data_IF_040883902582
#
_entry.id   IF_040883902582
#
_cell.length_a   1.000
_cell.length_b   1.000
_cell.length_c   1.000
_cell.angle_alpha   90.00
_cell.angle_beta   90.00
_cell.angle_gamma   90.00
#
_symmetry.space_group_name_H-M   'P 1'
#
loop_
_entity.id
_entity.type
_entity.pdbx_description
1 polymer ?
#
# COMPACT_ATOMS: atom_id res chain seq x y z
N UNK A 1 3.04 15.44 -22.93
CA UNK A 1 3.21 14.45 -21.56
C UNK A 1 1.89 14.65 -21.06
N UNK A 2 0.95 13.69 -20.44
CA UNK A 2 -0.04 13.85 -19.90
C UNK A 2 0.45 12.92 -18.32
N UNK A 3 -0.09 13.90 -17.22
CA UNK A 3 -0.60 13.59 -15.60
C UNK A 3 -1.65 12.94 -15.50
N UNK A 4 -2.02 11.73 -14.95
CA UNK A 4 -3.56 11.38 -14.30
C UNK A 4 -3.35 11.15 -13.03
N UNK A 5 -4.32 11.27 -12.16
CA UNK A 5 -4.40 10.82 -10.51
C UNK A 5 -5.74 10.48 -10.73
N UNK A 6 -5.68 9.26 -9.93
CA UNK A 6 -6.90 8.06 -9.50
C UNK A 6 -6.70 7.44 -7.98
N UNK A 7 -7.48 8.41 -7.23
CA UNK A 7 -7.81 7.58 -5.83
C UNK A 7 -8.86 6.66 -5.60
N UNK A 8 -8.42 5.97 -4.67
CA UNK A 8 -9.47 4.73 -3.93
C UNK A 8 -9.46 4.60 -2.89
N UNK A 9 -10.27 3.81 -2.60
CA UNK A 9 -9.98 2.98 -1.36
C UNK A 9 -10.79 1.68 -1.09
N UNK A 10 -9.92 0.65 -0.64
CA UNK A 10 -10.43 -0.91 -0.76
C UNK A 10 -12.05 -0.74 -0.01
N UNK A 11 -12.93 -1.85 -0.77
CA UNK A 11 -14.45 -1.54 -1.05
C UNK A 11 -15.04 -2.43 -1.83
N UNK A 12 -15.87 -2.75 -1.42
CA UNK A 12 -16.82 -3.49 -2.56
C UNK A 12 -16.69 -3.68 -4.03
N UNK A 13 -16.28 -2.06 -4.63
CA UNK A 13 -15.89 -1.50 -5.69
C UNK A 13 -14.42 -0.99 -5.94
N UNK A 14 -13.66 -1.12 -4.69
CA UNK A 14 -12.53 -0.60 -4.50
C UNK A 14 -11.70 -0.66 -5.45
N UNK A 15 -10.76 0.25 -6.32
CA UNK A 15 -9.45 0.04 -7.23
C UNK A 15 -8.48 -0.32 -5.96
N UNK A 16 -8.45 0.00 -4.59
CA UNK A 16 -7.19 -0.77 -4.34
C UNK A 16 -6.98 -2.24 -4.05
N UNK A 17 -6.17 -2.93 -4.50
CA UNK A 17 -5.62 -4.02 -4.10
C UNK A 17 -4.15 -4.45 -4.45
N UNK A 18 -3.85 -4.56 -2.81
CA UNK A 18 -2.63 -4.21 -2.53
C UNK A 18 -1.74 -5.57 -3.48
N UNK A 19 -2.30 -6.67 -3.58
CA UNK A 19 -1.89 -7.87 -4.02
C UNK A 19 -1.54 -7.71 -5.60
N UNK A 20 -2.31 -6.82 -6.36
CA UNK A 20 -1.73 -6.11 -7.70
C UNK A 20 -0.65 -5.30 -7.91
N UNK A 21 -0.61 -4.39 -6.65
CA UNK A 21 0.18 -3.59 -6.81
C UNK A 21 1.62 -4.00 -6.48
N UNK A 22 1.78 -5.17 -5.70
CA UNK A 22 3.01 -5.75 -5.41
C UNK A 22 3.48 -6.36 -6.61
N UNK A 23 2.51 -7.44 -6.37
CA UNK A 23 2.63 -8.34 -7.79
C UNK A 23 2.79 -9.53 -7.28
N UNK A 24 2.55 -9.64 -6.07
CA UNK A 24 2.35 -11.07 -5.18
C UNK A 24 1.21 -12.32 -5.84
N UNK A 25 0.63 -12.11 -7.06
CA UNK A 25 0.58 -13.32 -7.72
C UNK A 25 1.51 -13.69 -8.85
N UNK A 26 0.76 -14.97 -9.40
CA UNK A 26 1.60 -15.55 -10.33
C UNK A 26 1.06 -15.01 -11.75
N UNK A 27 2.47 -14.00 -12.01
CA UNK A 27 2.37 -12.99 -13.19
C UNK A 27 2.37 -13.76 -14.68
N UNK A 28 2.83 -14.69 -14.65
CA UNK A 28 2.88 -16.01 -15.67
C UNK A 28 1.31 -16.05 -16.24
N UNK A 29 0.24 -16.11 -15.42
CA UNK A 29 -0.96 -16.19 -15.97
C UNK A 29 -1.68 -14.89 -15.92
N UNK A 30 -1.18 -13.73 -16.27
CA UNK A 30 -1.74 -12.35 -16.24
C UNK A 30 -1.65 -11.80 -18.17
N UNK A 31 -2.20 -12.29 -18.93
CA UNK A 31 -2.39 -11.55 -20.17
C UNK A 31 -2.16 -10.14 -20.38
N UNK A 32 -2.14 -9.42 -19.42
CA UNK A 32 -1.96 -7.83 -19.26
C UNK A 32 -1.07 -7.17 -18.88
N UNK A 33 0.07 -8.29 -18.68
CA UNK A 33 1.11 -7.68 -17.79
C UNK A 33 2.56 -8.46 -18.29
N UNK A 34 2.60 -7.13 -18.99
CA UNK A 34 4.63 -7.43 -19.77
C UNK A 34 5.27 -7.73 -18.97
N UNK A 35 5.68 -9.25 -18.52
CA UNK A 35 6.84 -10.07 -17.97
C UNK A 35 8.15 -9.05 -18.05
N UNK A 36 8.26 -8.80 -19.04
CA UNK A 36 10.11 -8.44 -18.95
C UNK A 36 9.99 -6.91 -18.17
N UNK A 37 9.43 -6.25 -18.64
CA UNK A 37 8.90 -4.76 -17.98
C UNK A 37 8.54 -5.26 -16.49
N UNK A 38 7.56 -5.68 -16.19
CA UNK A 38 7.67 -6.05 -14.74
C UNK A 38 8.80 -6.66 -13.92
N UNK A 39 9.57 -7.06 -14.94
CA UNK A 39 11.09 -7.58 -14.12
C UNK A 39 11.94 -6.02 -13.60
N UNK A 40 11.54 -4.72 -13.88
CA UNK A 40 12.12 -3.79 -14.16
C UNK A 40 11.22 -2.75 -12.80
N UNK A 41 9.98 -3.28 -12.32
CA UNK A 41 9.51 -2.89 -10.87
C UNK A 41 9.91 -2.75 -9.80
N UNK A 42 10.04 -1.35 -9.52
CA UNK A 42 10.70 -1.44 -7.51
C UNK A 42 9.45 -0.98 -7.03
N UNK A 43 9.88 -1.29 -5.68
CA UNK A 43 8.94 -1.41 -4.50
C UNK A 43 9.41 -0.51 -3.30
N UNK A 44 8.69 -0.71 -2.46
CA UNK A 44 8.93 0.62 -1.29
C UNK A 44 8.37 0.24 -0.14
N UNK A 45 8.45 -0.21 1.33
CA UNK A 45 7.31 -0.22 1.71
C UNK A 45 8.24 0.19 3.60
N UNK A 46 7.39 0.64 4.11
CA UNK A 46 7.64 1.44 5.35
C UNK A 46 8.61 0.38 6.37
N UNK A 47 8.76 -1.02 6.12
CA UNK A 47 9.05 -2.00 6.84
C UNK A 47 10.72 -2.16 6.18
N UNK A 48 10.41 -2.57 5.41
CA UNK A 48 11.67 -2.88 4.80
C UNK A 48 12.38 -2.21 3.37
N UNK A 49 11.72 -1.17 3.38
CA UNK A 49 12.40 -0.11 2.63
C UNK A 49 12.37 -0.51 1.09
N UNK A 50 13.51 -0.40 0.04
CA UNK A 50 13.39 -0.31 -1.53
C UNK A 50 13.33 -1.84 -1.77
N UNK A 51 12.89 -2.27 -2.94
CA UNK A 51 13.13 -4.13 -3.17
C UNK A 51 12.76 -3.61 -4.54
N UNK A 52 13.81 -4.57 -5.01
CA UNK A 52 13.15 -4.74 -6.90
C UNK A 52 12.70 -5.97 -7.13
N UNK A 53 12.35 -6.65 -8.11
CA UNK A 53 11.15 -7.77 -8.56
C UNK A 53 11.87 -8.73 -7.81
N UNK A 54 13.46 -8.60 -8.13
CA UNK A 54 14.34 -10.54 -7.98
C UNK A 54 14.32 -10.57 -6.47
N UNK A 55 13.84 -9.29 -5.31
CA UNK A 55 14.49 -9.78 -3.95
C UNK A 55 12.95 -9.75 -3.68
N UNK A 56 11.85 -9.97 -4.24
CA UNK A 56 11.05 -10.79 -3.69
C UNK A 56 10.72 -12.20 -3.28
N UNK A 57 11.56 -13.05 -3.63
CA UNK A 57 12.23 -14.52 -3.20
C UNK A 57 12.96 -14.23 -2.04
N UNK A 58 13.16 -12.97 -1.41
CA UNK A 58 13.79 -13.39 -0.28
C UNK A 58 12.89 -12.95 1.09
N UNK A 59 13.02 -13.69 1.95
CA UNK A 59 12.04 -14.05 2.76
C UNK A 59 12.48 -12.83 3.70
N UNK A 60 11.45 -11.84 3.91
CA UNK A 60 11.45 -10.88 4.93
C UNK A 60 11.29 -10.84 6.41
N UNK A 61 11.63 -11.08 7.58
CA UNK A 61 11.57 -11.13 9.27
C UNK A 61 9.76 -10.96 9.26
N UNK A 62 9.34 -9.39 8.62
CA UNK A 62 8.62 -8.81 9.18
C UNK A 62 7.24 -9.31 8.08
N UNK A 63 7.24 -8.75 6.88
CA UNK A 63 6.58 -8.86 6.20
C UNK A 63 6.97 -9.29 4.76
N UNK A 64 6.06 -9.84 3.79
CA UNK A 64 6.54 -9.91 2.56
C UNK A 64 6.00 -9.37 1.47
N UNK A 65 4.75 -9.06 1.33
CA UNK A 65 3.55 -8.26 0.49
C UNK A 65 3.34 -7.33 1.37
N UNK A 66 2.44 -6.52 0.29
CA UNK A 66 2.23 -5.31 0.98
C UNK A 66 0.65 -5.36 1.83
N UNK A 67 -0.10 -6.59 1.39
CA UNK A 67 -1.12 -6.74 2.40
C UNK A 67 -0.65 -7.38 3.73
N UNK A 68 0.70 -8.26 4.05
CA UNK A 68 0.88 -8.07 4.83
C UNK A 68 1.52 -7.20 5.68
N UNK A 69 2.44 -5.66 5.21
CA UNK A 69 2.64 -4.90 5.43
C UNK A 69 1.58 -4.12 6.65
N UNK A 70 0.42 -3.88 5.13
CA UNK A 70 -0.86 -3.19 5.82
C UNK A 70 -0.79 -4.11 7.27
N UNK A 71 -1.35 -5.34 6.68
CA UNK A 71 -1.75 -6.00 8.68
C UNK A 71 -0.96 -5.31 9.25
N UNK A 72 0.34 -5.55 9.33
CA UNK A 72 1.50 -5.49 10.30
C UNK A 72 1.33 -4.06 10.94
N UNK A 73 1.43 -3.23 10.25
CA UNK A 73 0.79 -1.83 10.49
C UNK A 73 0.19 -1.16 11.15
N UNK A 74 -1.20 -2.16 10.89
CA UNK A 74 -2.39 -1.88 11.31
C UNK A 74 -2.42 -2.37 13.08
N UNK A 75 -1.76 -3.91 12.96
CA UNK A 75 -1.37 -4.97 14.24
C UNK A 75 -0.56 -3.57 15.14
N UNK A 76 0.72 -3.31 14.90
CA UNK A 76 1.64 -2.48 15.65
C UNK A 76 0.83 -0.85 16.22
N UNK A 77 0.11 0.21 15.40
CA UNK A 77 0.06 0.80 15.60
C UNK A 77 -1.72 1.15 15.53
N UNK A 78 -2.27 0.37 15.96
CA UNK A 78 -3.85 0.58 16.59
C UNK A 78 -4.16 -0.47 17.28
N UNK A 79 -3.46 -1.61 17.79
CA UNK A 79 -4.19 -2.68 18.76
C UNK A 79 -4.68 -2.13 20.16
N UNK A 80 -3.69 -1.70 20.60
CA UNK A 80 -3.75 -1.24 22.06
C UNK A 80 -5.17 0.15 21.96
N UNK A 81 -5.57 0.93 20.70
CA UNK A 81 -6.48 1.48 20.44
C UNK A 81 -7.97 0.47 20.87
N UNK A 82 -7.78 -0.05 20.08
CA UNK A 82 -8.78 -1.44 19.63
C UNK A 82 -9.28 -2.04 20.88
N UNK A 83 -8.11 -2.32 21.57
CA UNK A 83 -8.47 -3.08 22.83
C UNK A 83 -9.01 -1.84 24.26
N UNK A 84 -8.40 -0.87 23.91
CA UNK A 84 -9.24 0.10 24.66
C UNK A 84 -10.52 0.53 24.45
N UNK A 85 -11.35 0.34 23.07
CA UNK A 85 -12.28 0.96 22.78
C UNK A 85 -13.03 -0.22 22.89
N UNK A 86 -13.00 -1.63 23.11
CA UNK A 86 -13.66 -2.87 23.22
C UNK A 86 -14.08 -3.05 24.57
N UNK A 87 -12.87 -2.70 25.63
CA UNK A 87 -13.42 -2.31 26.65
C UNK A 87 -14.08 -1.80 27.26
N UNK A 88 -14.50 -0.48 26.79
CA UNK A 88 -15.31 0.15 26.86
C UNK A 88 -16.46 0.12 26.49
N UNK A 89 -16.56 -0.74 25.00
CA UNK A 89 -18.10 -1.14 24.68
C UNK A 89 -18.74 -2.23 26.01
N UNK A 90 -17.84 -3.38 26.39
CA UNK A 90 -18.12 -4.33 27.12
C UNK A 90 -18.30 -3.60 28.43
N UNK A 91 -17.91 -3.02 28.96
CA UNK A 91 -18.76 -1.95 30.32
C UNK A 91 -19.61 -0.95 29.99
N UNK A 92 -19.76 -0.71 28.78
CA UNK A 92 -21.16 -0.22 28.48
C UNK A 92 -22.29 -1.28 27.68
N UNK A 93 -21.91 -2.81 27.81
CA UNK A 93 -23.02 -3.84 27.75
C UNK A 93 -23.20 -3.69 25.68
N UNK A 94 -22.28 -2.84 25.06
CA UNK A 94 -22.51 -3.03 23.85
C UNK A 94 -20.82 -3.99 23.12
N UNK A 95 -20.94 -5.48 23.65
CA UNK A 95 -19.81 -6.20 22.82
C UNK A 95 -19.86 -6.32 21.08
N UNK A 96 -21.11 -6.31 20.79
CA UNK A 96 -21.05 -6.57 19.13
C UNK A 96 -20.95 -5.20 18.50
N UNK A 97 -20.10 -3.74 19.48
CA UNK A 97 -19.41 -2.85 18.27
C UNK A 97 -17.87 -3.56 18.97
N UNK A 98 -17.89 -4.35 19.29
CA UNK A 98 -15.73 -4.89 19.51
C UNK A 98 -15.53 -5.24 18.06
N UNK A 99 -14.05 -4.55 17.65
CA UNK A 99 -13.61 -4.49 16.54
C UNK A 99 -12.37 -5.25 16.91
N UNK A 100 -11.53 -5.97 15.52
CA UNK A 100 -10.40 -6.48 15.17
C UNK A 100 -9.21 -5.36 14.48
N UNK A 101 -8.30 -5.37 14.38
CA UNK A 101 -7.32 -4.35 13.07
C UNK A 101 -7.84 -4.83 12.24
N UNK A 102 -7.98 -6.55 11.73
CA UNK A 102 -8.69 -6.84 10.06
C UNK A 102 -10.18 -5.84 9.95
N UNK A 103 -10.76 -5.54 10.86
CA UNK A 103 -12.00 -5.28 10.50
C UNK A 103 -11.65 -3.35 9.98
N UNK A 104 -10.82 -2.86 10.95
CA UNK A 104 -10.59 -1.66 10.73
C UNK A 104 -9.39 -1.30 9.64
N UNK A 105 -8.72 -2.01 8.84
CA UNK A 105 -8.20 -2.16 8.07
C UNK A 105 -8.78 -2.53 6.45
N UNK A 106 -10.51 -2.79 6.82
CA UNK A 106 -11.29 -3.80 5.85
C UNK A 106 -12.13 -2.77 5.33
N UNK A 107 -12.18 -1.70 6.44
CA UNK A 107 -13.70 -0.37 6.99
C UNK A 107 -13.40 0.83 5.45
N UNK A 108 -14.17 0.76 4.59
CA UNK A 108 -14.32 2.07 3.63
C UNK A 108 -13.54 2.99 4.30
N UNK A 109 -13.91 3.26 6.05
CA UNK A 109 -13.50 4.76 6.31
C UNK A 109 -12.01 4.81 6.78
N UNK A 110 -11.47 3.66 7.30
CA UNK A 110 -9.95 3.38 7.83
C UNK A 110 -9.23 2.98 7.10
N UNK A 111 -9.72 2.00 6.01
CA UNK A 111 -8.53 1.62 5.25
C UNK A 111 -7.25 2.27 4.79
N UNK A 112 -6.16 1.92 4.52
CA UNK A 112 -5.33 2.79 3.34
C UNK A 112 -6.32 3.40 2.13
N UNK A 113 -5.68 4.52 1.68
CA UNK A 113 -6.07 5.18 0.19
C UNK A 113 -5.12 4.84 -0.77
N UNK A 114 -5.55 4.54 -1.66
CA UNK A 114 -4.71 3.99 -2.58
C UNK A 114 -4.18 5.43 -3.30
N UNK A 115 -3.25 6.02 -4.34
CA UNK A 115 -2.99 7.38 -5.21
C UNK A 115 -2.33 6.27 -6.52
N UNK A 116 -2.77 6.43 -7.44
CA UNK A 116 -2.14 6.05 -8.71
C UNK A 116 -1.83 7.25 -9.17
N UNK A 117 -0.92 7.79 -9.56
CA UNK A 117 -0.41 8.21 -10.73
C UNK A 117 0.57 8.28 -11.69
N UNK A 118 -0.23 8.17 -13.20
CA UNK A 118 0.62 7.63 -14.06
C UNK A 118 0.81 8.90 -15.12
N UNK A 119 2.36 9.33 -15.43
CA UNK A 119 2.82 10.27 -16.04
C UNK A 119 3.48 9.43 -17.62
N UNK A 120 2.54 9.60 -18.77
CA UNK A 120 2.79 9.33 -19.95
C UNK A 120 1.47 8.64 -20.34
N UNK A 121 2.46 7.58 -21.53
CA UNK A 121 1.42 6.79 -21.96
C UNK A 121 2.84 5.10 -22.16
N UNK A 122 2.00 4.29 -22.75
CA UNK A 122 2.82 3.39 -23.29
C UNK A 122 3.58 3.63 -24.49
N UNK A 123 3.22 4.68 -25.25
CA UNK A 123 4.21 5.13 -26.36
C UNK A 123 5.20 6.35 -26.16
N UNK A 124 5.16 6.98 -24.96
CA UNK A 124 5.60 7.97 -24.76
C UNK A 124 5.49 8.31 -22.83
N UNK A 125 6.77 7.73 -22.48
CA UNK A 125 6.48 7.15 -20.85
C UNK A 125 7.89 7.84 -20.35
N UNK A 126 8.24 8.42 -18.88
CA UNK A 126 9.31 8.82 -18.55
C UNK A 126 10.12 7.56 -18.75
N UNK A 127 11.58 8.04 -18.46
CA UNK A 127 12.55 6.82 -18.30
C UNK A 127 12.23 6.34 -16.28
N UNK A 128 12.63 5.27 -16.48
CA UNK A 128 12.15 4.42 -14.88
C UNK A 128 13.18 5.54 -13.77
N UNK A 129 14.39 6.00 -13.98
CA UNK A 129 15.21 6.21 -12.90
C UNK A 129 14.83 7.81 -12.50
N UNK A 130 14.34 8.65 -13.88
CA UNK A 130 13.56 9.59 -13.35
C UNK A 130 11.79 9.54 -13.00
N UNK A 131 11.40 8.78 -13.27
CA UNK A 131 9.82 8.92 -12.36
C UNK A 131 10.18 8.24 -11.41
N UNK A 132 11.69 7.34 -10.36
CA UNK A 132 11.83 7.19 -9.19
C UNK A 132 12.17 8.09 -8.33
N UNK A 133 13.65 9.29 -9.12
CA UNK A 133 13.39 10.57 -8.31
C UNK A 133 12.04 11.31 -8.11
N UNK A 134 11.20 11.82 -8.61
CA UNK A 134 10.19 11.91 -8.92
C UNK A 134 9.08 11.56 -7.65
N UNK A 135 8.69 10.03 -7.69
CA UNK A 135 8.42 9.57 -6.33
C UNK A 135 9.06 9.77 -5.31
N UNK A 136 10.40 9.57 -4.83
CA UNK A 136 10.88 9.78 -3.64
C UNK A 136 10.74 11.42 -3.23
N UNK A 137 10.97 12.31 -3.96
CA UNK A 137 10.94 13.92 -3.80
C UNK A 137 9.22 14.06 -3.43
N UNK A 138 8.37 13.14 -3.60
CA UNK A 138 7.09 13.37 -3.17
C UNK A 138 7.20 12.89 -1.84
N UNK A 139 7.34 11.75 -2.03
CA UNK A 139 7.35 10.97 -0.42
C UNK A 139 8.15 11.84 -0.03
N UNK A 140 8.94 12.63 -0.03
CA UNK A 140 10.12 13.37 0.91
C UNK A 140 9.10 14.80 1.68
N UNK A 141 8.50 15.30 0.36
CA UNK A 141 7.30 16.32 0.57
C UNK A 141 6.19 16.14 1.20
N UNK A 142 5.87 14.81 1.22
CA UNK A 142 4.63 14.33 2.27
C UNK A 142 4.93 14.43 3.73
N UNK A 143 6.62 13.69 4.06
CA UNK A 143 6.98 13.46 4.93
C UNK A 143 6.96 14.88 5.70
N UNK A 144 7.70 16.29 4.94
CA UNK A 144 7.80 17.47 5.63
C UNK A 144 6.43 18.33 6.11
N UNK A 145 5.86 17.94 5.23
CA UNK A 145 4.37 18.93 5.29
C UNK A 145 3.04 18.42 6.20
N UNK A 146 3.11 16.78 6.34
CA UNK A 146 2.42 16.41 7.14
C UNK A 146 3.02 15.50 8.14
N UNK A 147 4.29 15.45 8.19
CA UNK A 147 4.64 14.74 9.65
C UNK A 147 3.65 13.48 9.87
N UNK A 148 3.67 12.85 11.05
CA UNK A 148 2.74 11.89 11.35
C UNK A 148 1.26 12.13 11.36
N UNK A 149 0.77 12.72 10.16
CA UNK A 149 -0.55 13.05 10.08
C UNK A 149 -0.98 12.20 8.77
N UNK A 150 0.41 11.98 8.00
CA UNK A 150 0.14 10.63 6.48
C UNK A 150 1.24 9.95 6.90
N UNK A 151 1.00 8.50 6.72
CA UNK A 151 1.48 7.33 6.93
C UNK A 151 1.35 6.82 5.37
N UNK A 152 2.76 6.72 4.99
CA UNK A 152 2.87 5.89 3.75
C UNK A 152 3.37 4.94 3.62
N UNK A 153 2.65 3.38 3.85
CA UNK A 153 2.69 2.33 3.80
C UNK A 153 3.60 1.63 2.60
N UNK A 154 3.29 1.46 1.59
CA UNK A 154 4.03 1.42 0.64
C UNK A 154 3.67 1.78 -0.87
N UNK A 155 4.38 1.22 -1.63
CA UNK A 155 4.36 2.57 -2.98
C UNK A 155 4.99 1.09 -4.30
N UNK A 156 4.24 1.38 -5.28
CA UNK A 156 4.99 0.39 -6.76
C UNK A 156 5.54 1.27 -7.69
N UNK A 157 6.72 1.05 -8.15
CA UNK A 157 6.52 1.31 -9.62
C UNK A 157 6.26 0.66 -10.84
N UNK A 158 5.94 1.14 -11.70
CA UNK A 158 5.19 -0.17 -12.71
C UNK A 158 5.46 0.58 -13.95
#
# INVERSE_FOLDING_TARGET
MKLTRHNGRAGKNGAYNPKHNDRSFNICNSEHIDKERAKQNIYWDCFNGYRTFDDKEKEYELATTFEEVEELYYSIYYTDFILGQNERNLKNRHPERNRTTSDILKHKKTCPEETIYQIGTMENHIEPDILLQIVTEFMMQIAERFGSHIHILDWALH
#
